data_IF_278396918081
#
_entry.id   IF_278396918081
#
_cell.length_a   1.000
_cell.length_b   1.000
_cell.length_c   1.000
_cell.angle_alpha   90.00
_cell.angle_beta   90.00
_cell.angle_gamma   90.00
#
_symmetry.space_group_name_H-M   'P 1'
#
loop_
_entity.id
_entity.type
_entity.pdbx_description
1 polymer ?
#
# COMPACT_ATOMS: atom_id res chain seq x y z
N UNK A 1 -19.23 -1.69 8.20
CA UNK A 1 -20.18 -2.00 7.69
C UNK A 1 -21.45 -0.60 7.51
N UNK A 2 -21.70 -0.36 9.18
CA UNK A 2 -22.10 0.58 9.27
C UNK A 2 -22.03 2.12 8.49
N UNK A 3 -20.47 2.78 8.71
CA UNK A 3 -19.93 4.06 7.89
C UNK A 3 -20.22 4.00 6.48
N UNK A 4 -19.56 2.52 5.86
CA UNK A 4 -20.42 2.29 4.68
C UNK A 4 -21.82 2.49 4.06
N UNK A 5 -22.15 1.87 4.65
CA UNK A 5 -23.50 2.72 3.99
C UNK A 5 -23.92 3.84 4.56
N UNK A 6 -23.51 4.35 5.78
CA UNK A 6 -24.23 5.82 5.74
C UNK A 6 -23.61 6.69 4.54
N UNK A 7 -21.89 6.58 4.15
CA UNK A 7 -21.21 7.02 2.60
C UNK A 7 -22.14 6.46 1.90
N UNK A 8 -22.66 5.32 1.56
CA UNK A 8 -23.31 5.27 0.53
C UNK A 8 -24.46 6.28 0.23
N UNK A 9 -25.41 6.13 1.38
CA UNK A 9 -26.61 7.26 1.44
C UNK A 9 -26.06 8.38 0.98
N UNK A 10 -25.18 8.99 1.23
CA UNK A 10 -24.22 10.09 1.06
C UNK A 10 -24.71 10.69 0.09
N UNK A 11 -23.60 9.61 -1.07
CA UNK A 11 -23.32 9.27 -1.97
C UNK A 11 -24.54 9.26 -3.28
N UNK A 12 -25.54 8.97 -2.81
CA UNK A 12 -27.02 8.75 -3.63
C UNK A 12 -27.25 7.65 -3.80
N UNK A 13 -26.40 6.45 -3.23
CA UNK A 13 -26.79 4.50 -3.62
C UNK A 13 -27.70 4.25 -2.53
N UNK A 14 -29.02 4.61 -3.07
CA UNK A 14 -30.27 3.81 -2.21
C UNK A 14 -30.92 2.70 -2.07
N UNK A 15 -30.46 1.64 -3.36
CA UNK A 15 -29.94 0.26 -2.75
C UNK A 15 -28.91 -0.55 -2.77
N UNK A 16 -28.72 -0.15 -1.44
CA UNK A 16 -27.30 -1.09 -1.17
C UNK A 16 -27.36 -2.32 -0.19
N UNK A 17 -28.51 -1.92 0.33
CA UNK A 17 -29.07 -3.39 1.16
C UNK A 17 -29.08 -4.61 0.38
N UNK A 18 -27.93 -5.97 1.33
CA UNK A 18 -27.66 -7.12 0.48
C UNK A 18 -26.55 -6.71 -0.05
N UNK A 19 -25.62 -5.48 -0.74
CA UNK A 19 -24.11 -6.01 -0.80
C UNK A 19 -23.30 -6.27 -0.45
N UNK A 20 -22.64 -6.73 -0.76
CA UNK A 20 -21.03 -6.99 0.20
C UNK A 20 -20.45 -5.99 0.24
N UNK A 21 -19.12 -6.03 0.81
CA UNK A 21 -18.40 -4.70 0.60
C UNK A 21 -18.20 -4.05 -0.37
N UNK A 22 -16.94 -5.14 -0.96
CA UNK A 22 -16.84 -4.77 -2.44
C UNK A 22 -18.09 -3.94 -3.36
N UNK A 23 -18.99 -4.91 -3.72
CA UNK A 23 -20.08 -4.07 -4.17
C UNK A 23 -20.56 -2.64 -3.81
N UNK A 24 -20.59 -2.44 -2.48
CA UNK A 24 -20.42 -1.04 -1.66
C UNK A 24 -19.77 0.03 -2.47
N UNK A 25 -18.43 -0.62 -2.50
CA UNK A 25 -17.52 0.45 -2.60
C UNK A 25 -16.91 0.41 -4.10
N UNK A 26 -17.19 -0.15 -4.69
CA UNK A 26 -17.85 0.22 -6.15
C UNK A 26 -19.02 1.07 -6.61
N UNK A 27 -19.81 0.70 -6.02
CA UNK A 27 -21.18 1.62 -6.03
C UNK A 27 -20.90 3.00 -5.71
N UNK A 28 -20.33 3.35 -4.36
CA UNK A 28 -19.77 4.63 -4.11
C UNK A 28 -18.79 5.03 -5.17
N UNK A 29 -17.89 4.13 -5.43
CA UNK A 29 -16.87 5.18 -6.64
C UNK A 29 -17.13 5.40 -7.86
N UNK A 30 -18.26 4.39 -8.20
CA UNK A 30 -19.04 4.79 -9.29
C UNK A 30 -19.48 6.39 -9.56
N UNK A 31 -20.52 6.21 -8.10
CA UNK A 31 -21.71 7.91 -7.83
C UNK A 31 -20.43 8.33 -7.90
N UNK A 32 -19.43 8.62 -7.29
CA UNK A 32 -18.15 9.92 -7.43
C UNK A 32 -17.59 10.36 -8.70
N UNK A 33 -17.67 9.04 -9.63
CA UNK A 33 -16.57 8.97 -10.66
C UNK A 33 -17.59 9.71 -11.61
N UNK A 34 -18.94 9.32 -11.52
CA UNK A 34 -20.02 10.51 -12.93
C UNK A 34 -20.08 11.74 -11.78
N UNK A 35 -19.49 12.23 -10.69
CA UNK A 35 -19.88 13.73 -10.57
C UNK A 35 -18.47 14.05 -11.16
N UNK A 36 -17.54 13.54 -11.64
CA UNK A 36 -16.08 13.65 -12.11
C UNK A 36 -15.18 13.92 -10.78
N UNK A 37 -15.62 13.38 -9.92
CA UNK A 37 -14.36 13.08 -8.80
C UNK A 37 -13.34 11.91 -8.92
N UNK A 38 -11.95 12.52 -8.69
CA UNK A 38 -11.52 11.79 -8.47
C UNK A 38 -10.98 10.85 -7.40
N UNK A 39 -10.72 10.19 -7.80
CA UNK A 39 -11.03 8.34 -6.76
C UNK A 39 -9.38 7.94 -6.83
N UNK A 40 -8.43 7.74 -5.61
CA UNK A 40 -7.36 7.68 -5.39
C UNK A 40 -7.35 6.28 -4.72
N UNK A 41 -6.69 5.39 -5.01
CA UNK A 41 -5.98 4.17 -4.33
C UNK A 41 -4.72 4.04 -4.41
N UNK A 42 -3.88 3.23 -3.33
CA UNK A 42 -2.79 3.17 -1.84
C UNK A 42 -2.74 1.70 -2.39
N UNK A 43 -1.72 1.30 -2.44
CA UNK A 43 -1.30 -0.29 -1.68
C UNK A 43 0.20 -0.37 -2.10
N UNK A 44 0.52 -1.51 -1.50
CA UNK A 44 2.19 -2.05 -1.57
C UNK A 44 1.75 -3.13 -3.20
N UNK A 45 2.40 -2.61 -4.00
CA UNK A 45 2.71 -3.42 -5.60
C UNK A 45 3.08 -4.80 -5.09
N UNK A 46 2.64 -5.85 -6.17
CA UNK A 46 3.03 -6.90 -5.95
C UNK A 46 3.19 -7.34 -7.63
N UNK A 47 3.93 -7.57 -8.28
CA UNK A 47 4.34 -7.84 -9.50
C UNK A 47 4.82 -9.58 -9.56
N UNK A 48 3.37 -10.00 -10.89
CA UNK A 48 3.26 -11.19 -11.02
C UNK A 48 3.89 -11.51 -12.30
N UNK A 49 4.56 -13.00 -12.54
CA UNK A 49 5.10 -13.65 -13.70
C UNK A 49 5.07 -13.13 -14.45
N UNK A 50 3.88 -13.19 -14.97
CA UNK A 50 3.37 -12.53 -16.20
C UNK A 50 3.62 -10.68 -16.46
N UNK A 51 4.05 -10.32 -15.65
CA UNK A 51 4.65 -8.34 -15.68
C UNK A 51 3.66 -7.31 -15.33
N UNK A 52 2.21 -7.62 -15.03
CA UNK A 52 1.51 -7.37 -14.21
C UNK A 52 1.33 -7.27 -13.30
N UNK A 53 0.54 -6.18 -12.00
CA UNK A 53 0.55 -6.39 -11.05
C UNK A 53 -0.57 -5.92 -9.97
N UNK A 54 -0.76 -5.65 -9.04
CA UNK A 54 -2.03 -5.48 -8.02
C UNK A 54 -0.93 -5.03 -6.46
N UNK A 55 -1.74 -3.79 -6.68
CA UNK A 55 -1.73 -2.95 -5.14
C UNK A 55 -2.07 -3.94 -4.41
N UNK A 56 -2.08 -4.25 -3.47
CA UNK A 56 -2.33 -5.41 -2.49
C UNK A 56 -2.45 -4.40 -0.92
N UNK A 57 -3.41 -4.49 0.04
CA UNK A 57 -3.85 -3.91 1.09
C UNK A 57 -3.32 -4.51 2.12
N UNK A 58 -2.39 -3.63 2.66
CA UNK A 58 -2.12 -4.00 4.55
C UNK A 58 -3.14 -4.65 5.26
N UNK A 59 -4.23 -4.00 5.04
CA UNK A 59 -5.46 -4.40 5.93
C UNK A 59 -6.13 -5.84 5.97
N UNK A 60 -5.80 -6.01 4.76
CA UNK A 60 -6.02 -7.69 4.02
C UNK A 60 -4.93 -8.61 4.25
N UNK A 61 -3.44 -8.11 4.80
CA UNK A 61 -2.44 -8.95 5.54
C UNK A 61 -1.87 -8.88 3.95
N UNK A 62 -1.98 -8.09 3.15
CA UNK A 62 -1.63 -8.55 1.32
C UNK A 62 -1.83 -9.63 0.87
N UNK A 63 -3.06 -10.25 1.55
CA UNK A 63 -3.40 -11.38 0.68
C UNK A 63 -4.39 -10.56 -0.81
N UNK A 64 -4.36 -11.76 -1.63
CA UNK A 64 -5.52 -11.32 -2.56
C UNK A 64 -6.82 -10.67 -2.46
N UNK A 65 -7.22 -10.14 -3.21
CA UNK A 65 -8.49 -9.25 -2.24
C UNK A 65 -9.86 -8.80 -3.61
N UNK A 66 -10.39 -9.26 -3.75
CA UNK A 66 -11.43 -8.06 -4.93
C UNK A 66 -11.05 -7.04 -4.82
N UNK A 67 -10.90 -6.57 -3.65
CA UNK A 67 -10.23 -4.89 -3.74
C UNK A 67 -9.05 -4.20 -4.29
N UNK A 68 -8.55 -4.98 -5.07
CA UNK A 68 -7.03 -5.03 -4.78
C UNK A 68 -7.36 -3.95 -6.91
N UNK A 69 -6.04 -3.11 -6.60
CA UNK A 69 -6.14 -2.23 -7.85
C UNK A 69 -4.76 -2.81 -8.68
N UNK A 70 -5.53 -2.71 -9.99
CA UNK A 70 -4.81 -3.66 -11.13
C UNK A 70 -3.46 -2.52 -11.98
N UNK A 71 -2.27 -3.01 -12.07
CA UNK A 71 -1.35 -2.10 -12.49
C UNK A 71 -1.00 -2.61 -14.01
N UNK A 72 -0.90 -2.18 -14.71
CA UNK A 72 -0.46 -2.74 -16.23
C UNK A 72 1.18 -2.84 -16.22
N UNK A 73 1.37 -3.47 -16.89
CA UNK A 73 2.82 -4.20 -17.62
C UNK A 73 3.40 -2.66 -17.95
N UNK A 74 3.18 -1.78 -18.52
CA UNK A 74 3.17 -0.78 -19.17
C UNK A 74 3.70 0.16 -18.24
N UNK A 75 2.93 0.77 -16.78
CA UNK A 75 3.26 1.19 -15.71
C UNK A 75 4.32 0.79 -15.16
N UNK A 76 4.34 -0.50 -14.61
CA UNK A 76 5.90 -1.43 -14.20
C UNK A 76 6.61 -0.89 -14.77
N UNK A 77 6.99 -1.15 -15.88
CA UNK A 77 8.03 -0.87 -16.93
C UNK A 77 8.79 0.30 -17.26
N UNK A 78 7.50 1.39 -17.54
CA UNK A 78 8.23 2.53 -17.59
C UNK A 78 8.81 3.22 -16.59
N UNK A 79 7.90 3.14 -15.06
CA UNK A 79 8.48 3.63 -13.77
C UNK A 79 9.19 3.02 -13.41
N UNK A 80 9.95 1.59 -13.54
CA UNK A 80 10.49 0.94 -13.01
C UNK A 80 10.19 0.02 -11.54
N UNK A 81 8.84 0.13 -11.36
CA UNK A 81 8.51 -0.82 -10.06
C UNK A 81 8.97 -1.54 -10.71
N UNK A 82 8.83 -2.32 -8.63
CA UNK A 82 9.48 -3.77 -7.83
C UNK A 82 8.27 -3.67 -6.86
N UNK A 83 8.24 -5.20 -7.05
CA UNK A 83 7.56 -5.84 -5.38
C UNK A 83 7.63 -5.04 -4.58
N UNK A 84 6.83 -5.18 -3.65
CA UNK A 84 6.71 -4.49 -2.51
C UNK A 84 7.76 -2.54 -2.06
N UNK A 85 7.02 -1.72 -3.19
CA UNK A 85 6.94 -0.36 -3.68
C UNK A 85 5.15 -0.36 -3.18
N UNK A 86 5.27 0.88 -2.41
CA UNK A 86 4.10 1.79 -1.89
C UNK A 86 3.81 2.38 -3.05
N UNK A 87 2.59 2.33 -3.95
CA UNK A 87 2.31 3.03 -4.93
C UNK A 87 0.86 3.73 -5.01
N UNK A 88 0.51 4.97 -5.14
CA UNK A 88 -0.40 5.22 -5.02
C UNK A 88 -0.55 6.66 -6.29
N UNK A 89 -2.15 6.65 -6.88
CA UNK A 89 -2.55 7.38 -7.77
C UNK A 89 -3.95 7.55 -7.82
N UNK A 90 -4.49 8.18 -8.73
CA UNK A 90 -6.19 7.85 -9.10
C UNK A 90 -6.51 6.52 -9.77
N UNK A 91 -7.50 6.21 -9.51
CA UNK A 91 -7.87 4.99 -9.79
C UNK A 91 -9.23 5.60 -11.02
N UNK A 92 -9.61 4.04 -11.84
CA UNK A 92 -10.75 3.69 -12.27
C UNK A 92 -11.43 2.65 -11.97
N UNK A 93 -12.71 2.61 -12.56
CA UNK A 93 -13.81 1.17 -12.42
C UNK A 93 -12.72 0.27 -13.17
N UNK A 94 -13.70 -1.30 -12.86
CA UNK A 94 -13.37 -1.91 -13.71
C UNK A 94 -13.96 -1.72 -15.08
N UNK A 95 -13.43 -2.25 -16.21
CA UNK A 95 -14.04 -2.72 -17.84
C UNK A 95 -15.33 -3.62 -17.32
N UNK A 96 -16.20 -3.78 -18.28
CA UNK A 96 -16.83 -5.04 -18.53
C UNK A 96 -15.72 -5.80 -18.94
N UNK A 97 -15.67 -7.31 -18.44
CA UNK A 97 -14.84 -8.30 -18.74
C UNK A 97 -13.47 -8.17 -17.20
N UNK A 98 -13.30 -6.96 -16.49
CA UNK A 98 -12.39 -7.30 -15.28
C UNK A 98 -13.40 -6.76 -14.28
N UNK A 99 -12.87 -7.47 -13.01
CA UNK A 99 -13.44 -7.65 -11.92
C UNK A 99 -12.23 -6.56 -10.51
N UNK A 100 -11.54 -5.91 -11.35
CA UNK A 100 -10.77 -5.34 -10.16
C UNK A 100 -10.34 -3.52 -10.73
N UNK A 101 -10.47 -2.77 -9.85
CA UNK A 101 -10.24 -1.26 -9.96
C UNK A 101 -9.07 -1.12 -11.12
N UNK A 102 -8.21 -0.44 -12.08
CA UNK A 102 -7.54 -0.17 -12.33
C UNK A 102 -6.77 1.14 -12.21
N UNK A 103 -4.95 1.06 -11.79
CA UNK A 103 -4.32 2.30 -11.66
C UNK A 103 -4.76 3.15 -12.93
N UNK A 104 -4.83 4.65 -13.24
CA UNK A 104 -5.00 5.26 -14.40
C UNK A 104 -3.24 6.14 -14.70
N UNK A 105 -2.81 6.41 -13.48
CA UNK A 105 -1.75 6.92 -13.23
C UNK A 105 -0.78 6.65 -11.90
N UNK A 106 0.32 6.52 -12.00
CA UNK A 106 1.28 6.60 -10.52
C UNK A 106 1.65 8.59 -10.74
N UNK A 107 0.88 8.54 -9.04
CA UNK A 107 1.46 9.95 -8.78
C UNK A 107 2.59 10.24 -7.67
N UNK A 108 2.34 8.98 -6.85
CA UNK A 108 3.85 8.58 -5.53
C UNK A 108 4.37 7.12 -5.38
N UNK A 109 5.36 7.36 -5.19
CA UNK A 109 6.16 5.86 -5.24
C UNK A 109 6.93 6.10 -4.05
N UNK A 110 6.59 5.56 -2.66
CA UNK A 110 6.99 5.61 -1.09
C UNK A 110 7.05 6.41 -0.86
N UNK A 111 5.78 7.56 -1.24
CA UNK A 111 6.06 8.72 -0.76
C UNK A 111 6.55 10.10 -1.48
N UNK A 112 7.11 9.76 -2.20
CA UNK A 112 7.75 10.16 -3.27
C UNK A 112 7.45 10.45 -4.79
N UNK A 113 7.81 11.55 -5.25
CA UNK A 113 7.00 11.70 -7.01
C UNK A 113 8.39 10.65 -7.85
N UNK A 114 7.32 10.25 -9.01
CA UNK A 114 7.73 9.09 -9.69
C UNK A 114 8.96 9.78 -10.51
N UNK A 115 9.09 11.04 -10.42
CA UNK A 115 9.95 12.10 -11.18
C UNK A 115 11.29 12.39 -10.13
N UNK A 116 11.23 12.17 -9.03
CA UNK A 116 12.82 12.58 -8.39
C UNK A 116 13.43 10.87 -7.86
N UNK A 117 12.90 10.14 -8.41
CA UNK A 117 13.51 8.54 -8.73
C UNK A 117 14.30 8.16 -9.47
N UNK A 118 15.57 9.35 -10.07
CA UNK A 118 16.12 8.86 -11.08
C UNK A 118 17.55 7.63 -10.92
N UNK A 119 16.84 6.90 -10.32
CA UNK A 119 17.61 5.40 -9.84
C UNK A 119 18.11 5.24 -8.30
N UNK A 120 17.34 4.83 -7.34
CA UNK A 120 17.46 4.69 -6.38
C UNK A 120 17.89 3.52 -6.54
N UNK A 121 19.89 2.91 -5.46
CA UNK A 121 20.82 2.06 -5.32
C UNK A 121 19.79 1.12 -4.80
N UNK A 122 19.76 -0.28 -5.60
CA UNK A 122 19.18 -1.27 -4.84
C UNK A 122 19.43 -1.73 -3.90
N UNK A 123 18.67 -2.44 -3.16
CA UNK A 123 18.96 -2.76 -1.75
C UNK A 123 19.95 -4.03 -2.02
N UNK A 124 20.31 -4.93 -2.91
CA UNK A 124 21.70 -5.84 -2.91
C UNK A 124 22.83 -4.70 -3.50
N UNK A 125 22.74 -3.62 -4.02
CA UNK A 125 23.93 -3.24 -4.28
C UNK A 125 24.31 -2.03 -2.95
N UNK A 126 23.91 -2.77 -2.01
CA UNK A 126 24.41 -1.40 -0.64
C UNK A 126 25.24 -2.50 -0.32
N UNK A 127 26.19 -1.60 0.21
CA UNK A 127 27.45 -1.89 0.92
C UNK A 127 26.80 -2.10 2.46
N UNK A 128 27.27 -3.49 2.76
CA UNK A 128 26.68 -3.82 4.37
C UNK A 128 27.60 -3.33 5.39
N UNK A 129 26.97 -2.58 6.24
CA UNK A 129 27.62 -2.33 7.24
C UNK A 129 27.32 -2.83 9.09
N UNK A 130 27.84 -2.63 9.44
CA UNK A 130 27.55 -3.17 11.37
C UNK A 130 26.93 -1.73 11.20
N UNK A 131 26.43 -2.46 12.53
CA UNK A 131 24.95 -1.15 13.00
C UNK A 131 26.04 -0.21 13.69
N UNK A 132 26.06 1.44 13.35
CA UNK A 132 26.77 2.34 13.44
C UNK A 132 25.92 3.34 14.51
N UNK A 133 25.16 3.04 14.56
CA UNK A 133 23.90 3.48 15.28
C UNK A 133 23.15 3.11 16.05
N UNK A 134 23.10 3.10 17.85
CA UNK A 134 22.67 2.58 18.68
C UNK A 134 20.87 3.31 18.89
N UNK A 135 20.14 1.77 19.06
CA UNK A 135 18.43 2.03 18.71
C UNK A 135 18.38 2.21 20.69
N UNK A 136 18.09 2.74 21.19
CA UNK A 136 17.85 3.43 22.80
C UNK A 136 16.43 2.89 22.66
N UNK A 137 16.34 1.91 23.85
CA UNK A 137 15.28 0.77 24.15
C UNK A 137 14.75 1.18 25.50
N UNK A 138 15.30 1.87 25.94
CA UNK A 138 14.77 2.67 27.73
C UNK A 138 14.16 3.57 27.01
N UNK A 139 12.98 3.67 28.04
CA UNK A 139 12.25 4.68 27.92
C UNK A 139 11.45 5.11 29.07
N UNK A 140 10.93 4.60 30.25
CA UNK A 140 10.10 5.08 31.55
C UNK A 140 11.21 4.07 32.26
N UNK A 141 11.38 4.51 33.78
CA UNK A 141 11.82 3.88 34.74
C UNK A 141 11.61 2.78 35.05
N UNK A 142 10.06 2.29 34.95
CA UNK A 142 9.47 1.45 35.30
C UNK A 142 9.57 0.15 34.47
N UNK A 143 9.55 0.40 33.21
CA UNK A 143 10.09 -0.58 32.32
C UNK A 143 11.56 -1.15 32.07
N UNK A 144 11.75 -2.32 33.14
CA UNK A 144 13.03 -2.80 33.40
C UNK A 144 13.65 -3.41 32.03
N UNK A 145 12.75 -4.30 31.33
CA UNK A 145 12.82 -5.03 30.44
C UNK A 145 14.28 -4.63 29.49
N UNK A 146 13.47 -3.79 28.95
CA UNK A 146 13.71 -2.42 27.49
C UNK A 146 15.46 -2.22 28.15
N UNK A 147 15.60 -2.05 29.57
CA UNK A 147 16.89 -1.53 30.07
C UNK A 147 18.10 -2.54 30.16
N UNK A 148 17.74 -3.67 30.85
CA UNK A 148 18.57 -5.08 30.64
C UNK A 148 18.92 -4.98 29.38
N UNK A 149 17.78 -5.31 28.24
CA UNK A 149 18.30 -5.28 26.42
C UNK A 149 19.70 -4.45 26.54
N UNK A 150 19.09 -2.99 26.45
CA UNK A 150 20.36 -2.21 26.39
C UNK A 150 21.52 -2.28 27.13
N UNK A 151 21.33 -2.62 28.42
CA UNK A 151 22.68 -2.66 29.12
C UNK A 151 23.65 -4.49 28.77
N UNK A 152 23.18 -5.16 28.40
CA UNK A 152 23.69 -6.34 27.80
C UNK A 152 23.71 -6.64 26.88
N UNK A 153 22.56 -6.60 25.72
CA UNK A 153 22.40 -6.43 24.11
C UNK A 153 22.06 -5.85 23.27
N UNK A 154 23.03 -4.64 23.35
CA UNK A 154 22.42 -3.33 23.07
C UNK A 154 22.20 -3.57 21.35
N UNK A 155 20.91 -2.79 21.20
CA UNK A 155 20.38 -3.03 19.73
C UNK A 155 20.58 -1.68 18.70
N UNK A 156 21.27 -2.05 17.05
CA UNK A 156 21.45 -0.89 16.69
C UNK A 156 20.65 -0.97 15.15
N UNK A 157 20.51 -0.12 14.59
CA UNK A 157 20.32 0.36 13.44
C UNK A 157 20.73 -0.76 12.64
N UNK A 158 20.10 -1.98 11.80
CA UNK A 158 20.29 -2.94 10.95
C UNK A 158 20.85 -4.52 11.36
N UNK A 159 20.54 -4.27 13.24
CA UNK A 159 20.96 -5.50 13.69
C UNK A 159 20.11 -6.37 13.35
N UNK A 160 20.87 -7.99 13.44
CA UNK A 160 20.25 -9.56 12.88
C UNK A 160 20.61 -9.86 14.74
N UNK A 161 19.66 -9.72 15.36
CA UNK A 161 19.46 -10.57 16.60
C UNK A 161 18.71 -12.24 16.44
N UNK A 162 18.65 -13.08 17.40
CA UNK A 162 17.72 -14.19 17.86
C UNK A 162 17.64 -13.99 19.08
N UNK A 163 16.11 -13.90 19.57
CA UNK A 163 15.58 -13.73 21.16
C UNK A 163 15.83 -15.84 21.41
#
# INVERSE_FOLDING_TARGET
MPKLFAMAEREGVHEHAGMTRVQLIVAIVREQVKRSEVVRGSGTLEVLPDGYGFLRSAAHNYLASPEDIYVSPSQIRRLGLRTGLVVEGPIRLPIEGQDNFALMQVESVNGHSPEEKLRPTTFDDLTALHPNKRMLLETTGDETTTRVVDLFTPIGKGQRGLI
#
